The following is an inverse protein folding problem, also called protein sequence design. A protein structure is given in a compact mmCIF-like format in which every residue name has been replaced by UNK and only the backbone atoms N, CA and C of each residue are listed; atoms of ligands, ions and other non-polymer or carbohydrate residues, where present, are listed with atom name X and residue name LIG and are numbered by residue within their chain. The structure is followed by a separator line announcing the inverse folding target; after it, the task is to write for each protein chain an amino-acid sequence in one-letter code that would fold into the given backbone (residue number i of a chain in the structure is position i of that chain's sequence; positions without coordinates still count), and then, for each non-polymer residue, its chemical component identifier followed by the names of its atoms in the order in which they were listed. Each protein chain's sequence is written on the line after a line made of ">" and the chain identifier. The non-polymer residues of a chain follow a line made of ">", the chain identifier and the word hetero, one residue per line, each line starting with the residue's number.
data_IF_976973262610
#
_entry.id   IF_976973262610
#
_cell.length_a   1.000
_cell.length_b   1.000
_cell.length_c   1.000
_cell.angle_alpha   90.00
_cell.angle_beta   90.00
_cell.angle_gamma   90.00
#
_symmetry.space_group_name_H-M   'P 1'
#
loop_
_entity.id
_entity.type
_entity.pdbx_description
1 polymer ?
#
# COMPACT_ATOMS: atom_id res chain seq x y z
N UNK A 1 45.51 29.17 29.95
CA UNK A 1 44.37 28.26 30.04
C UNK A 1 44.16 27.96 28.59
N UNK A 2 44.08 27.60 27.86
CA UNK A 2 43.66 27.20 26.46
C UNK A 2 42.27 26.97 26.04
N UNK A 3 41.36 27.43 25.77
CA UNK A 3 39.82 27.29 25.72
C UNK A 3 40.10 26.05 24.95
N UNK A 4 39.48 24.76 25.97
CA UNK A 4 39.18 23.51 24.57
C UNK A 4 38.31 24.32 23.49
N UNK A 5 38.27 25.06 22.84
CA UNK A 5 37.25 24.93 21.31
C UNK A 5 36.73 23.83 21.23
N UNK A 6 35.47 23.60 21.95
CA UNK A 6 34.42 23.21 21.68
C UNK A 6 34.29 22.64 20.16
N UNK A 7 33.91 21.11 19.97
CA UNK A 7 33.74 20.84 18.78
C UNK A 7 32.22 20.91 18.04
N UNK A 8 32.53 21.36 17.16
CA UNK A 8 30.91 21.81 16.31
C UNK A 8 30.34 20.83 16.10
N UNK A 9 28.91 20.54 16.09
CA UNK A 9 27.97 19.64 15.54
C UNK A 9 27.14 20.06 14.52
N UNK A 10 27.25 18.68 13.61
CA UNK A 10 26.37 18.91 12.36
C UNK A 10 25.65 17.86 12.25
N UNK A 11 24.46 17.96 11.70
CA UNK A 11 23.28 17.47 11.67
C UNK A 11 23.20 16.84 9.75
N UNK A 12 22.47 15.97 9.84
CA UNK A 12 21.96 15.65 8.00
C UNK A 12 21.29 14.19 8.33
N UNK A 13 20.12 14.41 7.42
CA UNK A 13 18.86 13.57 7.52
C UNK A 13 18.98 12.60 6.09
N UNK A 14 19.15 11.54 6.31
CA UNK A 14 19.09 10.57 5.05
C UNK A 14 18.15 9.11 5.13
N UNK A 15 17.19 9.13 4.68
CA UNK A 15 17.22 7.43 4.01
C UNK A 15 17.55 6.23 4.35
N UNK A 16 18.91 6.57 3.30
CA UNK A 16 20.09 5.90 3.12
C UNK A 16 19.60 4.11 2.46
N UNK A 17 19.17 4.17 2.08
CA UNK A 17 18.75 2.76 0.87
C UNK A 17 19.45 1.91 -0.07
N UNK A 18 19.76 3.45 -0.63
CA UNK A 18 20.66 3.39 -1.65
C UNK A 18 21.37 4.55 -1.57
N UNK A 19 22.87 4.10 -1.72
CA UNK A 19 23.89 4.86 -1.12
C UNK A 19 24.60 5.26 -2.69
N UNK A 20 24.26 6.65 -2.99
CA UNK A 20 25.26 7.05 -4.08
C UNK A 20 25.96 8.50 -3.92
N UNK A 21 26.26 8.90 -5.12
CA UNK A 21 27.66 10.11 -4.83
C UNK A 21 26.80 11.42 -4.43
N UNK A 22 25.60 11.63 -4.39
CA UNK A 22 24.85 12.62 -3.67
C UNK A 22 24.89 12.51 -2.32
N UNK A 23 24.58 11.62 -1.54
CA UNK A 23 24.75 11.13 -0.44
C UNK A 23 26.22 11.07 0.09
N UNK A 24 27.31 10.46 -0.45
CA UNK A 24 28.62 11.04 -0.19
C UNK A 24 29.05 12.61 -0.16
N UNK A 25 28.67 12.90 -1.18
CA UNK A 25 28.80 14.19 -1.39
C UNK A 25 28.15 14.96 -0.11
N UNK A 26 26.75 14.97 0.86
CA UNK A 26 26.48 15.73 1.82
C UNK A 26 27.42 14.87 2.94
N UNK A 27 27.48 13.80 3.19
CA UNK A 27 28.00 13.07 4.37
C UNK A 27 29.59 14.09 4.30
N UNK A 28 31.06 14.24 3.02
CA UNK A 28 31.91 14.52 2.87
C UNK A 28 31.85 16.48 3.48
N UNK A 29 30.86 16.96 2.68
CA UNK A 29 30.35 18.24 3.11
C UNK A 29 29.94 18.60 4.24
N UNK A 30 29.72 17.64 5.06
CA UNK A 30 29.41 18.11 6.37
C UNK A 30 30.05 17.93 7.53
N UNK A 31 30.68 17.09 6.61
CA UNK A 31 32.19 16.70 8.40
C UNK A 31 33.44 17.47 7.77
N UNK A 32 33.04 18.58 7.14
CA UNK A 32 33.91 19.89 7.44
C UNK A 32 33.64 20.80 8.09
N UNK A 33 32.27 20.75 8.35
CA UNK A 33 31.96 22.08 9.41
C UNK A 33 31.89 21.30 10.90
N UNK A 34 32.49 20.01 11.32
CA UNK A 34 32.31 20.02 12.58
C UNK A 34 31.95 18.16 12.74
N UNK A 35 32.09 17.41 13.65
CA UNK A 35 31.41 16.37 13.99
C UNK A 35 30.12 16.08 13.37
N UNK A 36 29.69 14.95 12.54
CA UNK A 36 29.24 14.90 11.93
C UNK A 36 28.19 13.88 12.45
N UNK A 37 26.82 13.93 13.04
CA UNK A 37 25.68 13.45 12.75
C UNK A 37 24.49 13.30 11.93
N UNK A 38 24.59 11.90 11.33
CA UNK A 38 23.57 11.11 10.82
C UNK A 38 22.46 10.49 11.20
N UNK A 39 20.94 11.52 11.09
CA UNK A 39 19.77 11.07 11.41
C UNK A 39 19.15 10.02 10.33
N UNK A 40 19.12 8.75 10.48
CA UNK A 40 18.90 8.23 9.45
C UNK A 40 17.48 7.76 10.17
N UNK A 41 16.47 7.77 9.25
CA UNK A 41 14.98 7.85 8.97
C UNK A 41 14.96 6.23 9.20
N UNK A 42 14.05 5.87 10.01
CA UNK A 42 13.52 4.38 10.42
C UNK A 42 12.51 4.00 9.47
N UNK A 43 12.81 2.79 8.95
CA UNK A 43 11.57 2.30 7.83
C UNK A 43 10.06 2.85 7.64
N UNK A 44 9.78 3.30 9.20
CA UNK A 44 8.40 3.29 9.28
C UNK A 44 8.45 5.35 8.94
N UNK A 45 9.29 5.75 9.40
CA UNK A 45 9.02 7.50 8.57
C UNK A 45 9.79 7.43 7.35
N UNK A 46 9.85 6.59 7.00
CA UNK A 46 10.02 6.40 5.10
C UNK A 46 9.11 6.13 4.51
N UNK A 47 8.27 4.97 5.16
CA UNK A 47 7.06 4.40 4.76
C UNK A 47 5.69 5.69 4.80
N UNK A 48 5.85 6.77 5.33
CA UNK A 48 4.78 7.60 5.79
C UNK A 48 4.78 8.21 4.12
N UNK A 49 5.72 8.58 3.81
CA UNK A 49 6.03 9.38 2.46
C UNK A 49 6.42 8.95 1.53
N UNK A 50 7.53 7.71 1.64
CA UNK A 50 7.84 7.18 0.21
C UNK A 50 7.78 5.20 0.74
N UNK A 51 8.32 4.61 -0.60
CA UNK A 51 7.96 3.31 -0.53
C UNK A 51 9.21 2.69 0.49
N UNK A 52 9.05 1.59 0.94
CA UNK A 52 9.56 1.04 2.17
C UNK A 52 11.02 0.37 1.47
N UNK A 53 12.02 1.30 2.58
CA UNK A 53 13.56 0.76 2.04
C UNK A 53 13.70 -0.95 1.63
N UNK A 54 14.44 -1.17 1.00
CA UNK A 54 15.05 -2.87 0.57
C UNK A 54 15.68 -3.26 1.61
N UNK A 55 16.97 -2.03 2.31
CA UNK A 55 17.10 -2.80 3.71
C UNK A 55 16.54 -2.61 4.95
N UNK A 56 16.71 -3.11 6.13
CA UNK A 56 15.99 -3.06 7.05
C UNK A 56 17.36 -1.79 8.08
N UNK A 57 16.20 -1.10 9.01
CA UNK A 57 17.07 0.15 9.38
C UNK A 57 18.53 -0.10 10.01
N UNK A 58 18.49 -1.54 10.63
CA UNK A 58 20.17 -2.14 11.65
C UNK A 58 21.43 -2.31 10.11
N UNK A 59 20.92 -2.56 8.98
CA UNK A 59 21.78 -2.51 7.68
C UNK A 59 22.09 -1.72 7.06
N UNK A 60 21.36 -0.59 6.81
CA UNK A 60 21.08 0.75 6.45
C UNK A 60 22.23 1.84 7.50
N UNK A 61 21.82 1.38 8.82
CA UNK A 61 22.62 1.71 9.68
C UNK A 61 24.01 1.29 9.84
N UNK A 62 24.42 0.27 9.31
CA UNK A 62 25.66 -0.89 9.51
C UNK A 62 26.26 0.14 8.17
N UNK A 63 25.32 0.26 7.24
CA UNK A 63 26.63 1.06 5.88
C UNK A 63 26.95 2.04 6.38
N UNK A 64 26.16 2.90 6.71
CA UNK A 64 26.26 4.68 7.35
C UNK A 64 27.62 4.86 7.80
N UNK A 65 27.53 4.02 9.31
CA UNK A 65 28.53 3.88 9.85
C UNK A 65 29.96 3.76 9.41
N UNK A 66 29.90 3.13 8.72
CA UNK A 66 31.02 2.68 8.01
C UNK A 66 31.81 3.88 6.56
N UNK A 67 30.80 4.63 6.37
CA UNK A 67 31.29 5.81 5.45
C UNK A 67 32.10 6.65 6.29
N UNK A 68 33.59 7.10 6.04
CA UNK A 68 34.15 7.87 6.07
C UNK A 68 33.14 9.41 6.35
N UNK A 69 34.03 10.09 7.55
CA UNK A 69 33.11 11.29 7.87
C UNK A 69 31.95 11.28 8.69
N UNK A 70 31.62 9.78 9.00
CA UNK A 70 29.95 10.04 9.69
C UNK A 70 30.91 9.66 10.96
N UNK A 71 30.40 10.27 11.87
CA UNK A 71 30.87 10.24 13.74
C UNK A 71 30.06 9.54 14.03
N UNK A 72 28.60 9.13 14.16
CA UNK A 72 27.70 8.95 14.49
C UNK A 72 26.29 8.81 13.79
N UNK A 73 25.37 7.40 14.08
CA UNK A 73 24.20 7.63 13.26
C UNK A 73 23.01 7.18 14.56
N UNK A 74 22.29 7.88 14.46
CA UNK A 74 20.85 7.98 15.31
C UNK A 74 19.62 7.75 14.54
N UNK A 75 18.44 6.98 15.13
CA UNK A 75 17.54 7.21 14.22
C UNK A 75 16.79 8.32 14.37
N UNK A 76 15.83 8.89 13.05
CA UNK A 76 15.19 9.61 12.89
C UNK A 76 13.76 9.04 12.23
N UNK A 77 12.85 8.80 13.75
CA UNK A 77 11.20 8.07 13.56
C UNK A 77 10.32 9.39 13.01
N UNK A 78 10.86 10.51 12.78
CA UNK A 78 9.59 11.06 11.91
C UNK A 78 10.30 11.46 10.91
N UNK A 79 9.66 11.73 9.67
CA UNK A 79 9.62 12.72 8.40
C UNK A 79 10.10 14.13 8.71
N UNK A 80 9.66 14.46 10.11
CA UNK A 80 10.33 15.96 10.20
C UNK A 80 11.52 15.81 10.91
N UNK A 81 12.45 16.93 10.95
CA UNK A 81 13.68 17.13 11.66
C UNK A 81 13.82 17.62 12.80
N UNK A 82 12.33 18.06 13.03
CA UNK A 82 12.48 19.06 14.31
C UNK A 82 12.99 18.47 15.57
N UNK A 83 12.19 17.01 15.80
CA UNK A 83 12.20 16.15 17.44
C UNK A 83 13.50 15.99 17.13
N UNK A 84 14.42 15.67 16.28
CA UNK A 84 16.09 15.66 16.68
C UNK A 84 16.70 16.82 16.56
N UNK A 85 16.50 17.63 16.09
CA UNK A 85 17.53 19.24 16.30
C UNK A 85 17.38 19.82 17.62
N UNK A 86 16.13 19.56 18.26
CA UNK A 86 15.32 19.79 19.37
C UNK A 86 16.00 19.23 20.53
N UNK A 87 16.39 17.86 20.24
CA UNK A 87 17.38 17.11 21.49
C UNK A 87 18.78 17.09 21.12
N UNK A 88 19.18 17.39 19.65
CA UNK A 88 20.31 17.08 19.79
C UNK A 88 21.11 18.88 20.00
N UNK A 89 20.41 19.38 19.19
CA UNK A 89 20.61 21.20 19.52
C UNK A 89 22.14 21.30 18.79
N UNK A 90 22.09 20.81 17.17
CA UNK A 90 23.27 20.82 16.51
C UNK A 90 23.51 22.15 16.07
N UNK A 91 25.02 22.93 15.74
CA UNK A 91 25.26 23.99 15.69
C UNK A 91 25.17 23.79 13.86
N UNK A 92 25.30 22.76 13.03
CA UNK A 92 24.55 23.30 11.70
C UNK A 92 24.00 21.88 11.44
N UNK A 93 22.90 22.13 10.55
CA UNK A 93 22.21 21.46 9.70
C UNK A 93 22.59 21.41 8.34
N UNK A 94 23.07 19.90 7.33
CA UNK A 94 23.15 20.15 5.77
C UNK A 94 21.83 19.72 5.25
N UNK A 95 21.77 20.19 4.65
CA UNK A 95 20.64 19.71 3.52
C UNK A 95 21.19 19.65 1.64
N UNK A 96 20.57 19.23 1.07
CA UNK A 96 20.82 19.33 -0.72
C UNK A 96 19.60 20.78 -0.34
N UNK A 97 19.86 21.54 -1.44
CA UNK A 97 18.62 22.66 -1.89
C UNK A 97 17.69 21.97 -2.75
N UNK A 98 17.60 20.99 -3.25
CA UNK A 98 16.41 20.27 -3.75
C UNK A 98 14.87 20.73 -3.01
N UNK A 99 15.24 20.79 -1.74
CA UNK A 99 13.83 21.16 -0.63
C UNK A 99 13.42 22.55 -1.04
N UNK A 100 13.98 23.31 -1.51
CA UNK A 100 13.48 24.75 -2.74
C UNK A 100 12.65 25.00 -3.32
N UNK A 101 12.32 23.45 -3.65
CA UNK A 101 11.31 23.12 -4.76
C UNK A 101 10.68 22.20 -4.31
N UNK A 102 9.26 22.22 -4.99
CA UNK A 102 8.30 20.45 -4.18
C UNK A 102 7.46 20.59 -2.75
N UNK A 103 6.99 19.52 -2.52
CA UNK A 103 6.49 19.36 -1.56
C UNK A 103 7.34 19.19 0.09
N UNK A 104 8.88 19.31 0.03
CA UNK A 104 9.53 19.56 1.06
C UNK A 104 9.90 21.05 1.15
N UNK A 105 9.07 21.91 0.94
CA UNK A 105 8.81 23.33 1.15
C UNK A 105 8.67 23.82 2.76
N UNK A 106 7.52 22.48 3.01
CA UNK A 106 7.04 22.77 4.66
C UNK A 106 8.18 22.26 5.35
N UNK A 107 8.71 21.34 4.94
CA UNK A 107 9.97 20.89 6.28
C UNK A 107 11.40 21.67 5.67
N UNK A 108 11.57 22.33 4.87
CA UNK A 108 12.56 23.21 5.17
C UNK A 108 12.25 24.68 5.80
N UNK A 109 11.23 25.13 5.77
CA UNK A 109 10.59 26.13 6.67
C UNK A 109 11.16 25.92 8.10
N UNK A 110 10.36 24.35 8.43
CA UNK A 110 10.10 24.17 9.74
C UNK A 110 11.36 23.77 10.45
N UNK A 111 12.28 23.36 9.59
CA UNK A 111 14.20 23.42 9.78
C UNK A 111 14.70 24.89 10.12
N UNK A 112 14.83 25.79 9.29
CA UNK A 112 15.11 27.15 9.61
C UNK A 112 14.71 27.55 10.68
N UNK A 113 12.78 27.99 10.81
CA UNK A 113 12.22 28.00 12.26
C UNK A 113 13.00 27.69 13.37
N UNK A 114 13.37 26.16 13.29
CA UNK A 114 13.96 25.40 14.63
C UNK A 114 15.22 25.87 14.94
N UNK A 115 16.15 25.84 13.60
CA UNK A 115 17.55 25.74 13.66
C UNK A 115 17.53 27.41 14.42
N UNK A 116 16.94 28.59 13.73
CA UNK A 116 17.00 29.79 14.52
C UNK A 116 16.70 29.64 16.35
N UNK A 117 15.65 29.19 16.71
CA UNK A 117 15.57 28.86 17.64
C UNK A 117 16.46 27.91 18.76
N UNK A 118 16.82 27.25 18.40
CA UNK A 118 18.32 26.99 19.12
C UNK A 118 19.84 27.27 18.77
N UNK A 119 19.68 28.43 18.23
CA UNK A 119 21.11 29.11 17.82
C UNK A 119 21.76 28.61 16.59
N UNK A 120 21.31 27.53 16.15
CA UNK A 120 22.15 26.45 14.89
C UNK A 120 21.98 27.52 13.63
N UNK A 121 22.42 27.15 12.50
CA UNK A 121 22.84 27.44 11.16
C UNK A 121 22.13 26.06 10.15
N UNK A 122 21.46 26.59 9.01
CA UNK A 122 21.32 25.74 8.05
C UNK A 122 21.84 26.22 6.56
N UNK A 123 22.98 24.91 6.51
CA UNK A 123 23.95 25.04 5.40
C UNK A 123 23.22 24.26 4.03
N UNK A 124 22.91 24.83 2.71
CA UNK A 124 22.38 23.84 1.49
C UNK A 124 23.56 24.02 1.26
N UNK A 125 23.63 22.48 0.31
CA UNK A 125 24.37 22.73 -0.55
C UNK A 125 24.01 22.02 -1.98
N UNK A 126 24.13 22.56 -3.11
CA UNK A 126 23.94 22.37 -4.22
C UNK A 126 23.67 20.77 -4.49
N UNK A 127 22.78 20.47 -5.22
CA UNK A 127 22.41 19.28 -5.44
C UNK A 127 22.89 18.43 -6.62
N UNK A 128 23.20 17.28 -5.83
CA UNK A 128 24.73 16.59 -7.22
C UNK A 128 23.72 16.33 -8.20
N UNK A 129 23.75 16.88 -9.51
CA UNK A 129 23.13 16.36 -10.76
C UNK A 129 23.12 14.84 -11.33
N UNK A 130 22.15 14.50 -11.58
CA UNK A 130 22.27 13.02 -12.59
C UNK A 130 22.23 11.78 -11.94
N UNK A 131 22.33 12.17 -10.39
CA UNK A 131 21.87 11.13 -9.60
C UNK A 131 21.12 10.92 -8.45
N UNK A 132 20.00 10.44 -8.06
CA UNK A 132 19.22 10.49 -7.38
C UNK A 132 18.29 9.23 -6.43
N UNK A 133 18.28 8.79 -5.30
CA UNK A 133 17.47 7.75 -5.12
C UNK A 133 16.01 7.48 -5.90
N UNK A 134 15.20 8.12 -6.12
CA UNK A 134 14.09 8.45 -6.80
C UNK A 134 14.38 7.72 -8.35
N UNK A 135 15.24 8.49 -8.62
CA UNK A 135 15.78 7.60 -10.30
C UNK A 135 16.03 6.66 -9.91
N UNK A 136 16.96 6.28 -9.32
CA UNK A 136 17.96 5.04 -9.19
C UNK A 136 16.30 3.83 -8.94
N UNK A 137 15.50 4.09 -7.78
CA UNK A 137 14.25 3.67 -8.14
C UNK A 137 13.16 3.37 -8.99
N UNK A 138 13.21 4.62 -10.07
CA UNK A 138 12.26 4.48 -11.36
C UNK A 138 12.75 2.99 -11.98
N UNK A 139 14.32 3.55 -12.09
CA UNK A 139 15.01 2.34 -13.15
C UNK A 139 14.72 1.32 -12.70
N UNK A 140 14.79 0.39 -11.26
CA UNK A 140 14.62 -0.83 -10.86
C UNK A 140 13.36 -0.87 -10.73
N UNK A 141 11.89 0.16 -10.28
CA UNK A 141 10.38 -0.46 -10.67
C UNK A 141 10.66 -0.98 -12.41
N UNK A 142 11.43 0.14 -13.10
CA UNK A 142 11.51 -0.73 -14.36
C UNK A 142 11.62 -2.19 -14.64
N UNK A 143 12.18 -2.36 -14.31
CA UNK A 143 12.97 -4.28 -14.12
C UNK A 143 12.12 -5.25 -13.65
N UNK A 144 10.71 -4.65 -13.02
CA UNK A 144 9.69 -5.91 -12.27
C UNK A 144 10.17 -6.08 -11.17
N UNK A 145 9.60 -6.79 -10.38
CA UNK A 145 9.76 -7.55 -9.46
C UNK A 145 9.49 -9.23 -9.09
N UNK A 146 10.02 -9.61 -8.66
CA UNK A 146 10.03 -11.07 -8.38
C UNK A 146 8.89 -11.23 -6.97
N UNK A 147 7.88 -12.50 -7.81
CA UNK A 147 6.79 -13.33 -7.04
C UNK A 147 7.13 -12.70 -5.47
N UNK A 148 8.35 -14.04 -5.20
CA UNK A 148 8.62 -13.67 -3.44
C UNK A 148 8.77 -12.00 -3.02
N UNK A 149 9.05 -11.27 -3.52
CA UNK A 149 9.13 -10.16 -3.16
C UNK A 149 7.86 -9.21 -3.15
N UNK A 150 6.79 -9.41 -4.47
CA UNK A 150 5.39 -9.08 -3.75
C UNK A 150 4.49 -9.79 -3.25
N UNK A 151 4.53 -10.94 -3.03
CA UNK A 151 4.22 -11.82 -1.69
C UNK A 151 4.50 -10.79 -0.36
N UNK A 152 5.34 -10.73 -0.24
CA UNK A 152 5.92 -10.35 0.86
C UNK A 152 5.79 -8.80 0.98
N UNK A 153 5.85 -8.24 0.00
CA UNK A 153 5.94 -6.44 0.77
C UNK A 153 4.46 -6.26 1.55
N UNK A 154 3.46 -7.24 1.13
CA UNK A 154 2.09 -7.02 1.53
C UNK A 154 2.47 -6.87 2.99
N UNK A 155 3.03 -7.94 4.06
CA UNK A 155 3.71 -7.96 5.46
C UNK A 155 5.01 -7.15 6.02
N UNK A 156 5.35 -6.71 4.62
CA UNK A 156 6.42 -5.90 4.91
C UNK A 156 5.71 -4.28 5.34
N UNK A 157 4.58 -3.98 4.48
CA UNK A 157 3.93 -2.14 4.66
C UNK A 157 3.06 -2.38 6.14
N UNK A 158 2.64 -3.31 6.45
CA UNK A 158 1.94 -3.47 7.90
C UNK A 158 2.70 -3.60 8.67
N UNK A 159 4.15 -3.86 8.92
CA UNK A 159 5.01 -3.98 9.84
C UNK A 159 5.44 -1.78 9.82
N UNK A 160 5.09 -1.31 8.92
CA UNK A 160 5.89 -0.02 8.77
C UNK A 160 4.48 1.12 8.72
N UNK A 161 3.42 0.93 8.50
CA UNK A 161 1.98 1.45 7.72
C UNK A 161 1.02 1.30 9.19
N UNK A 162 0.41 2.64 9.95
CA UNK A 162 -0.43 2.47 10.29
C UNK A 162 -2.20 1.81 9.67
N UNK A 163 -1.83 2.29 8.45
CA UNK A 163 -3.34 2.21 7.17
C UNK A 163 -2.46 2.04 5.90
N UNK A 164 -2.81 1.02 5.12
CA UNK A 164 -2.32 0.55 3.92
C UNK A 164 -3.55 0.74 2.89
N UNK A 165 -4.05 1.71 2.26
CA UNK A 165 -4.70 1.69 1.05
C UNK A 165 -4.55 1.35 -0.31
N UNK A 166 -5.83 0.17 -0.20
CA UNK A 166 -5.69 0.14 -1.76
C UNK A 166 -6.61 0.15 -2.89
N UNK A 167 -6.42 0.02 -4.14
CA UNK A 167 -7.54 0.28 -4.85
C UNK A 167 -7.94 -0.80 -5.61
N UNK A 168 -9.43 -0.99 -6.25
CA UNK A 168 -9.54 -2.18 -7.20
C UNK A 168 -8.97 -1.76 -8.49
N UNK A 169 -8.20 -2.87 -8.86
CA UNK A 169 -8.12 -2.88 -10.61
C UNK A 169 -8.99 -4.29 -11.19
N UNK A 170 -8.95 -3.88 -12.29
CA UNK A 170 -9.98 -5.18 -13.18
C UNK A 170 -9.64 -5.27 -14.43
N UNK A 171 -8.64 -4.12 -14.56
CA UNK A 171 -8.01 -4.87 -16.14
C UNK A 171 -6.26 -4.45 -15.94
N UNK A 172 -5.21 -4.65 -16.64
CA UNK A 172 -3.72 -4.14 -16.73
C UNK A 172 -3.89 -2.71 -16.89
N UNK A 173 -5.07 -1.66 -17.60
CA UNK A 173 -4.91 -0.44 -17.40
C UNK A 173 -5.24 0.19 -16.18
N UNK A 174 -6.26 -0.61 -15.39
CA UNK A 174 -6.15 0.32 -14.13
C UNK A 174 -5.51 -0.03 -12.85
N UNK A 175 -4.70 -1.43 -13.58
CA UNK A 175 -3.67 -1.53 -12.66
C UNK A 175 -2.59 -0.45 -12.97
N UNK A 176 -2.11 0.07 -14.02
CA UNK A 176 -1.05 0.93 -14.46
C UNK A 176 -1.80 2.51 -13.77
N UNK A 177 -3.02 2.54 -14.31
CA UNK A 177 -3.46 4.44 -13.08
C UNK A 177 -2.20 3.85 -11.54
N UNK A 178 -2.88 2.93 -10.91
CA UNK A 178 -2.87 2.58 -9.63
C UNK A 178 -1.54 2.73 -9.31
N UNK A 179 -0.63 1.98 -10.09
CA UNK A 179 1.16 1.93 -10.06
C UNK A 179 1.54 3.61 -10.12
N UNK A 180 1.03 4.02 -11.72
CA UNK A 180 1.98 5.48 -11.53
C UNK A 180 1.25 6.81 -11.13
N UNK A 181 0.01 6.68 -10.40
CA UNK A 181 -0.90 7.34 -9.46
C UNK A 181 -0.02 8.13 -8.52
N UNK A 182 0.50 9.49 -8.56
CA UNK A 182 1.22 9.79 -7.50
C UNK A 182 0.21 11.10 -7.02
N UNK A 183 -0.04 11.85 -5.97
CA UNK A 183 -0.63 12.93 -5.47
C UNK A 183 0.10 13.95 -4.74
N UNK A 184 0.80 15.38 -4.66
CA UNK A 184 1.17 15.76 -3.89
C UNK A 184 0.36 16.73 -3.11
N UNK A 185 0.54 16.78 -1.63
CA UNK A 185 -0.09 17.44 -0.98
C UNK A 185 1.35 17.76 0.39
N UNK A 186 0.26 19.05 0.61
CA UNK A 186 1.62 19.74 1.48
C UNK A 186 2.06 18.64 2.67
N UNK A 187 1.45 17.75 2.78
CA UNK A 187 1.83 16.62 4.27
C UNK A 187 2.94 15.33 3.17
N UNK A 188 2.95 15.64 2.10
CA UNK A 188 3.86 14.85 1.37
C UNK A 188 3.63 14.11 -0.11
N UNK A 189 3.85 13.04 -0.63
CA UNK A 189 3.42 12.26 -1.85
C UNK A 189 2.25 10.85 -1.09
N UNK A 190 1.39 11.15 -1.65
CA UNK A 190 0.30 10.17 -1.95
C UNK A 190 -0.14 9.27 -2.59
N UNK A 191 -0.19 7.95 -2.23
CA UNK A 191 -0.45 6.58 -3.10
C UNK A 191 -0.99 6.09 -2.98
N UNK A 192 -1.49 4.97 -3.92
CA UNK A 192 -1.73 3.34 -2.92
C UNK A 192 -0.82 2.90 -2.87
N UNK A 193 -1.13 2.06 -1.94
CA UNK A 193 0.01 0.87 -1.96
C UNK A 193 0.23 -0.22 -1.99
N UNK A 194 -1.04 -1.31 -2.73
CA UNK A 194 -1.30 -1.95 -3.38
C UNK A 194 -2.84 -2.02 -4.02
N UNK A 195 -2.54 -3.27 -4.70
CA UNK A 195 -4.35 -3.87 -5.54
C UNK A 195 -4.63 -4.48 -4.88
N UNK A 196 -6.12 -4.27 -5.10
CA UNK A 196 -7.45 -4.96 -4.85
C UNK A 196 -7.99 -5.59 -6.40
N UNK A 197 -8.05 -6.90 -6.06
CA UNK A 197 -8.75 -7.81 -7.40
C UNK A 197 -9.95 -8.74 -7.02
N UNK A 198 -11.20 -8.54 -7.36
CA UNK A 198 -12.37 -9.69 -6.71
C UNK A 198 -12.69 -10.45 -8.20
N UNK A 199 -12.71 -11.71 -7.58
CA UNK A 199 -13.03 -12.83 -8.67
C UNK A 199 -14.68 -12.74 -8.58
N UNK A 200 -14.91 -11.92 -7.75
CA UNK A 200 -16.68 -12.00 -7.60
C UNK A 200 -17.56 -11.50 -9.43
N UNK A 201 -18.52 -12.08 -9.34
CA UNK A 201 -19.30 -12.48 -10.56
C UNK A 201 -19.84 -10.47 -11.11
N UNK A 202 -18.87 -9.30 -10.69
CA UNK A 202 -19.42 -8.22 -11.01
C UNK A 202 -18.94 -7.68 -12.40
N UNK A 203 -18.04 -8.61 -12.78
CA UNK A 203 -17.28 -8.00 -13.97
C UNK A 203 -18.03 -8.67 -15.18
N UNK A 204 -19.09 -9.65 -15.14
CA UNK A 204 -19.92 -10.12 -15.73
C UNK A 204 -21.12 -9.28 -15.88
N UNK A 205 -21.82 -7.91 -17.03
CA UNK A 205 -22.56 -7.09 -16.43
C UNK A 205 -23.68 -7.82 -17.32
N UNK A 206 -23.40 -8.94 -17.64
CA UNK A 206 -24.39 -9.78 -18.74
C UNK A 206 -24.35 -11.25 -18.60
N UNK A 207 -23.92 -11.92 -17.38
CA UNK A 207 -24.02 -13.47 -17.34
C UNK A 207 -25.78 -13.57 -16.68
N UNK A 208 -26.74 -13.77 -17.30
CA UNK A 208 -27.33 -14.99 -16.68
C UNK A 208 -26.88 -15.53 -15.58
N UNK A 209 -27.12 -15.74 -14.68
CA UNK A 209 -26.62 -16.86 -13.17
C UNK A 209 -26.22 -17.83 -13.63
N UNK A 210 -26.66 -18.46 -14.81
CA UNK A 210 -26.49 -19.74 -15.07
C UNK A 210 -25.27 -20.56 -15.37
N UNK A 211 -23.99 -19.93 -15.82
CA UNK A 211 -23.29 -20.88 -16.81
C UNK A 211 -21.79 -20.75 -15.87
N UNK A 212 -21.93 -20.47 -14.68
CA UNK A 212 -20.60 -19.90 -13.97
C UNK A 212 -19.93 -20.58 -13.33
N UNK A 213 -19.74 -22.15 -13.65
CA UNK A 213 -19.47 -23.05 -12.66
C UNK A 213 -17.49 -23.63 -13.14
N UNK A 214 -16.87 -23.29 -14.01
CA UNK A 214 -15.24 -23.01 -13.95
C UNK A 214 -14.67 -22.30 -14.68
N UNK A 215 -15.15 -22.06 -15.71
CA UNK A 215 -14.38 -20.82 -16.80
C UNK A 215 -14.66 -19.62 -16.14
N UNK A 216 -14.79 -19.42 -14.79
CA UNK A 216 -15.04 -17.81 -14.55
C UNK A 216 -13.03 -17.89 -13.71
N UNK A 217 -13.22 -18.63 -12.95
CA UNK A 217 -11.62 -18.95 -12.37
C UNK A 217 -10.49 -18.88 -12.86
N UNK A 218 -10.45 -19.14 -14.17
CA UNK A 218 -9.75 -19.32 -15.47
C UNK A 218 -9.83 -18.00 -16.00
N UNK A 219 -10.89 -17.77 -16.41
CA UNK A 219 -11.10 -16.01 -16.86
C UNK A 219 -10.55 -14.93 -15.64
N UNK A 220 -10.47 -15.03 -14.56
CA UNK A 220 -10.05 -13.79 -13.19
C UNK A 220 -8.65 -14.42 -13.15
N UNK A 221 -7.93 -15.24 -13.65
CA UNK A 221 -6.43 -15.47 -13.76
C UNK A 221 -6.25 -14.94 -14.78
N UNK A 222 -6.62 -15.25 -15.98
CA UNK A 222 -6.00 -14.13 -17.30
C UNK A 222 -5.86 -12.70 -16.86
N UNK A 223 -7.41 -11.96 -15.99
CA UNK A 223 -6.93 -10.83 -15.99
C UNK A 223 -6.20 -10.14 -14.81
N UNK A 224 -6.04 -11.09 -13.70
CA UNK A 224 -4.84 -10.94 -12.73
C UNK A 224 -3.38 -11.13 -13.27
N UNK A 225 -3.26 -11.69 -14.44
CA UNK A 225 -2.16 -12.19 -15.27
C UNK A 225 -2.07 -10.46 -15.58
N UNK A 226 -2.59 -9.73 -16.45
CA UNK A 226 -2.66 -8.90 -17.42
C UNK A 226 -2.86 -7.36 -16.05
N UNK A 227 -2.95 -7.69 -15.18
CA UNK A 227 -2.56 -6.45 -13.57
C UNK A 227 -1.31 -7.08 -12.98
N UNK A 228 -1.00 -8.30 -12.89
CA UNK A 228 -0.04 -8.39 -12.44
C UNK A 228 1.50 -7.62 -13.38
N UNK A 229 1.15 -7.89 -14.55
CA UNK A 229 2.39 -7.44 -15.44
C UNK A 229 2.70 -5.54 -15.28
N UNK A 230 1.33 -5.22 -15.21
CA UNK A 230 0.89 -3.96 -14.69
C UNK A 230 1.85 -3.29 -13.82
N UNK A 231 1.94 -4.12 -12.27
CA UNK A 231 2.42 -3.48 -11.19
C UNK A 231 3.11 -4.44 -10.68
N UNK A 232 4.27 -3.81 -10.02
CA UNK A 232 5.01 -3.90 -8.37
C UNK A 232 4.48 -3.76 -7.29
N UNK A 233 3.34 -3.25 -6.79
CA UNK A 233 2.35 -3.45 -5.67
C UNK A 233 2.11 -4.81 -5.14
N UNK A 234 1.66 -5.13 -3.93
CA UNK A 234 1.49 -6.16 -3.46
C UNK A 234 -0.01 -6.00 -4.19
N UNK A 235 -0.93 -7.88 -4.00
CA UNK A 235 -1.90 -7.95 -4.63
C UNK A 235 -2.92 -8.36 -4.12
N UNK A 236 -3.68 -7.82 -3.39
CA UNK A 236 -5.17 -8.71 -2.84
C UNK A 236 -6.50 -9.14 -3.03
N UNK A 237 -6.22 -10.30 -3.28
CA UNK A 237 -7.20 -11.08 -3.99
C UNK A 237 -8.47 -11.23 -3.32
N UNK A 238 -9.95 -10.85 -3.58
CA UNK A 238 -10.82 -11.56 -2.75
C UNK A 238 -11.69 -12.63 -3.66
N UNK A 239 -12.00 -13.93 -3.02
CA UNK A 239 -12.54 -15.22 -3.41
C UNK A 239 -13.41 -15.67 -3.00
N UNK A 240 -14.76 -15.48 -3.85
CA UNK A 240 -15.85 -16.77 -2.95
C UNK A 240 -15.36 -18.41 -3.50
N UNK A 241 -15.91 -19.15 -2.41
CA UNK A 241 -15.46 -20.46 -2.95
C UNK A 241 -16.65 -21.28 -2.90
N UNK A 242 -16.91 -21.57 -4.23
CA UNK A 242 -18.37 -22.52 -4.18
C UNK A 242 -17.79 -24.09 -3.77
N UNK A 243 -19.13 -24.47 -3.32
CA UNK A 243 -18.93 -25.70 -2.65
C UNK A 243 -18.17 -26.79 -2.98
N UNK A 244 -17.26 -26.97 -4.88
CA UNK A 244 -17.01 -27.80 -5.04
C UNK A 244 -15.87 -27.60 -6.06
N UNK A 245 -15.24 -26.73 -5.27
CA UNK A 245 -13.74 -25.84 -6.09
C UNK A 245 -13.09 -26.90 -4.90
N UNK A 246 -11.63 -26.95 -5.69
CA UNK A 246 -10.57 -27.52 -4.89
C UNK A 246 -9.84 -26.09 -4.61
N UNK A 247 -10.18 -25.71 -3.40
CA UNK A 247 -9.24 -24.56 -2.98
C UNK A 247 -7.70 -24.33 -2.51
N UNK A 248 -7.15 -25.62 -2.41
CA UNK A 248 -5.90 -26.38 -2.41
C UNK A 248 -5.18 -25.29 -3.82
N UNK A 249 -5.96 -26.26 -5.06
CA UNK A 249 -5.31 -25.62 -6.07
C UNK A 249 -5.54 -24.23 -6.59
N UNK A 250 -6.74 -23.33 -5.76
CA UNK A 250 -6.73 -22.41 -5.91
C UNK A 250 -5.84 -21.38 -4.91
N UNK A 251 -5.30 -21.71 -4.01
CA UNK A 251 -4.21 -21.17 -3.13
C UNK A 251 -2.52 -21.33 -3.53
N UNK A 252 -2.91 -22.19 -4.26
CA UNK A 252 -1.31 -22.41 -4.83
C UNK A 252 -1.14 -21.45 -6.21
N UNK A 253 -2.05 -21.56 -7.21
CA UNK A 253 -2.45 -20.55 -8.10
C UNK A 253 -2.35 -18.98 -8.05
N UNK A 254 -2.69 -18.42 -6.88
CA UNK A 254 -2.44 -17.47 -6.75
C UNK A 254 -1.39 -16.97 -5.54
N UNK A 255 -0.61 -17.83 -5.07
CA UNK A 255 0.87 -17.81 -4.99
C UNK A 255 1.96 -17.58 -5.65
N UNK A 256 1.68 -18.59 -6.97
CA UNK A 256 2.26 -18.24 -7.97
C UNK A 256 2.52 -17.05 -9.27
N UNK A 257 1.02 -16.69 -9.27
CA UNK A 257 0.79 -15.81 -9.41
C UNK A 257 1.27 -13.78 -8.82
N UNK A 258 2.37 -14.94 -7.48
CA UNK A 258 2.51 -13.19 -6.75
C UNK A 258 1.52 -12.73 -5.77
N UNK A 259 0.46 -12.96 -5.87
CA UNK A 259 -0.44 -12.47 -4.97
C UNK A 259 -0.32 -12.28 -3.47
N UNK A 260 -0.54 -11.43 -2.20
CA UNK A 260 -0.10 -11.51 -0.95
C UNK A 260 -1.12 -12.12 -0.26
N UNK A 261 -1.97 -11.58 -0.54
CA UNK A 261 -3.03 -12.01 0.16
C UNK A 261 -4.49 -12.48 -0.17
N UNK A 262 -5.09 -13.65 0.03
CA UNK A 262 -6.42 -13.70 -0.27
C UNK A 262 -7.37 -13.36 0.98
N UNK A 263 -8.60 -12.97 0.42
CA UNK A 263 -9.48 -12.56 1.25
C UNK A 263 -10.69 -13.82 1.10
N UNK A 264 -11.22 -14.96 2.03
CA UNK A 264 -11.78 -16.04 1.48
C UNK A 264 -13.36 -15.86 2.33
N UNK A 265 -14.41 -15.46 1.10
CA UNK A 265 -15.35 -15.02 1.69
C UNK A 265 -16.37 -16.37 2.70
N UNK A 266 -17.13 -16.20 3.80
CA UNK A 266 -17.99 -17.35 4.50
C UNK A 266 -19.11 -17.58 3.97
N UNK A 267 -19.79 -17.00 2.63
CA UNK A 267 -20.97 -17.11 1.96
C UNK A 267 -20.80 -18.10 0.59
N UNK A 268 -22.16 -18.24 0.25
CA UNK A 268 -22.10 -18.80 -1.10
C UNK A 268 -22.92 -18.90 -1.29
N UNK A 269 -23.05 -19.19 -2.88
CA UNK A 269 -24.61 -19.29 -3.67
C UNK A 269 -25.62 -20.38 -3.99
N UNK A 270 -26.39 -20.44 -3.30
CA UNK A 270 -27.37 -21.25 -3.70
C UNK A 270 -28.52 -20.84 -4.49
N UNK A 271 -28.46 -21.97 -5.90
CA UNK A 271 -28.53 -22.02 -6.85
C UNK A 271 -30.53 -22.50 -6.96
N UNK A 272 -31.39 -21.93 -6.49
CA UNK A 272 -33.04 -22.24 -6.46
C UNK A 272 -33.91 -21.84 -7.31
N UNK A 273 -33.54 -22.61 -8.70
CA UNK A 273 -34.51 -22.76 -10.04
C UNK A 273 -33.80 -21.20 -10.53
N UNK A 274 -34.74 -20.21 -10.64
CA UNK A 274 -34.58 -19.13 -11.52
C UNK A 274 -33.90 -18.01 -10.69
N UNK A 275 -33.92 -18.33 -9.29
CA UNK A 275 -33.15 -17.21 -8.30
C UNK A 275 -31.76 -17.57 -7.60
N UNK A 276 -31.17 -16.90 -7.05
CA UNK A 276 -29.47 -17.63 -6.14
C UNK A 276 -29.98 -16.31 -5.13
N UNK A 277 -29.26 -17.36 -3.55
CA UNK A 277 -30.06 -16.89 -2.79
C UNK A 277 -28.31 -17.10 -2.20
N UNK A 278 -27.87 -16.01 -1.47
CA UNK A 278 -26.89 -16.02 -0.68
C UNK A 278 -26.82 -16.59 0.64
N UNK A 279 -26.12 -17.78 1.09
CA UNK A 279 -25.84 -18.36 2.02
C UNK A 279 -24.76 -18.10 2.96
N UNK A 280 -24.60 -18.25 4.56
CA UNK A 280 -23.24 -18.14 5.42
C UNK A 280 -22.91 -19.61 5.90
N UNK A 281 -21.78 -20.35 5.07
CA UNK A 281 -21.14 -20.73 5.98
C UNK A 281 -21.22 -21.22 7.25
N UNK A 282 -21.76 -22.89 7.68
CA UNK A 282 -21.49 -23.07 9.48
C UNK A 282 -20.15 -22.36 10.21
N UNK A 283 -20.45 -22.19 11.27
CA UNK A 283 -18.71 -21.58 12.01
C UNK A 283 -17.65 -22.58 11.88
N UNK A 284 -18.09 -24.12 11.92
CA UNK A 284 -17.14 -25.47 11.77
C UNK A 284 -16.75 -25.76 10.46
N UNK A 285 -17.49 -25.37 9.40
CA UNK A 285 -17.23 -25.70 7.69
C UNK A 285 -16.20 -24.60 7.46
N UNK A 286 -16.38 -23.43 8.26
CA UNK A 286 -15.49 -22.15 7.51
C UNK A 286 -14.13 -22.59 8.01
N UNK A 287 -14.64 -22.77 9.03
CA UNK A 287 -13.22 -22.70 10.19
C UNK A 287 -12.20 -23.94 9.47
N UNK A 288 -13.06 -24.77 8.80
CA UNK A 288 -12.39 -26.09 8.02
C UNK A 288 -11.43 -25.29 7.14
N UNK A 289 -11.81 -24.52 6.38
CA UNK A 289 -12.00 -24.07 4.91
C UNK A 289 -10.32 -23.23 5.10
N UNK A 290 -10.39 -22.45 5.86
CA UNK A 290 -9.21 -21.86 6.54
C UNK A 290 -7.88 -22.32 6.89
N UNK A 291 -8.18 -23.72 7.46
CA UNK A 291 -7.22 -24.54 8.16
C UNK A 291 -6.90 -25.01 6.88
N UNK A 292 -8.01 -25.74 5.97
CA UNK A 292 -6.78 -26.08 4.43
C UNK A 292 -6.54 -25.01 3.36
N UNK A 293 -6.74 -23.44 3.09
CA UNK A 293 -6.22 -22.60 2.43
C UNK A 293 -4.90 -22.84 3.54
N UNK A 294 -4.85 -22.59 4.69
CA UNK A 294 -3.65 -22.39 5.23
C UNK A 294 -2.42 -23.53 5.34
N UNK A 295 -3.32 -24.67 4.93
CA UNK A 295 -2.38 -26.03 4.94
C UNK A 295 -1.88 -26.31 3.37
N UNK A 296 -2.38 -25.88 2.34
CA UNK A 296 -2.01 -25.08 0.81
C UNK A 296 -1.16 -24.12 0.82
N UNK A 297 -0.96 -23.37 1.37
CA UNK A 297 -0.20 -22.35 2.06
C UNK A 297 1.34 -22.97 1.82
N UNK A 298 2.40 -22.37 0.71
CA UNK A 298 3.66 -22.85 0.52
C UNK A 298 4.74 -21.44 1.10
N UNK A 299 4.72 -20.43 0.80
CA UNK A 299 5.38 -19.06 1.20
C UNK A 299 4.73 -18.32 2.49
N UNK A 300 5.49 -18.29 3.43
CA UNK A 300 4.84 -18.10 4.71
C UNK A 300 4.73 -16.33 4.67
N UNK A 301 4.89 -16.19 3.86
CA UNK A 301 4.73 -14.35 3.89
C UNK A 301 2.88 -13.81 2.76
N UNK A 302 2.25 -15.48 2.48
CA UNK A 302 1.13 -15.08 1.63
C UNK A 302 -0.04 -15.63 3.10
N UNK A 303 -0.79 -14.39 2.56
CA UNK A 303 -1.59 -14.49 3.81
C UNK A 303 -3.36 -14.70 3.19
N UNK A 304 -4.04 -15.54 4.52
CA UNK A 304 -5.12 -15.68 4.72
C UNK A 304 -5.94 -14.93 5.61
N UNK A 305 -6.98 -14.11 4.83
CA UNK A 305 -7.86 -13.53 5.31
C UNK A 305 -9.02 -14.18 5.21
N UNK A 306 -9.81 -13.97 6.64
CA UNK A 306 -11.20 -14.77 6.84
C UNK A 306 -11.73 -13.17 6.03
N UNK A 307 -12.85 -14.07 5.69
CA UNK A 307 -14.41 -12.87 5.37
C UNK A 307 -15.25 -13.22 6.08
N UNK A 308 -15.95 -11.78 7.22
CA UNK A 308 -16.80 -12.44 7.45
C UNK A 308 -18.27 -11.12 7.23
N UNK A 309 -18.98 -11.71 6.28
CA UNK A 309 -19.99 -11.05 5.81
C UNK A 309 -21.63 -11.60 6.66
N UNK A 310 -21.54 -12.30 8.27
CA UNK A 310 -22.82 -12.57 8.86
C UNK A 310 -23.54 -11.08 8.89
N UNK A 311 -22.63 -9.76 9.14
CA UNK A 311 -24.12 -8.88 9.34
C UNK A 311 -24.46 -7.76 7.87
N UNK A 312 -23.97 -8.52 6.93
CA UNK A 312 -24.30 -8.22 5.45
C UNK A 312 -25.50 -9.37 5.20
N UNK A 313 -25.74 -10.38 6.14
CA UNK A 313 -26.88 -10.92 5.83
C UNK A 313 -28.26 -11.25 7.08
N UNK A 314 -27.88 -10.19 7.84
CA UNK A 314 -28.72 -9.76 9.11
C UNK A 314 -28.39 -11.07 9.91
N UNK A 315 -27.06 -11.55 10.33
CA UNK A 315 -26.40 -11.95 11.65
C UNK A 315 -26.57 -11.06 12.87
N UNK A 316 -26.15 -11.19 14.30
CA UNK A 316 -25.91 -10.81 14.92
C UNK A 316 -24.11 -10.13 14.90
N UNK A 317 -24.28 -9.17 16.31
CA UNK A 317 -23.02 -8.51 16.51
C UNK A 317 -22.08 -9.71 16.68
N UNK A 318 -22.75 -10.85 18.13
CA UNK A 318 -22.21 -11.98 18.71
C UNK A 318 -21.95 -13.17 17.72
N UNK A 319 -22.66 -13.30 16.72
CA UNK A 319 -22.19 -14.56 16.06
C UNK A 319 -20.80 -14.25 14.89
N UNK A 320 -20.88 -12.65 14.25
CA UNK A 320 -19.79 -12.11 13.79
C UNK A 320 -18.35 -12.59 14.56
N UNK A 321 -18.80 -11.57 15.68
CA UNK A 321 -17.21 -11.61 16.65
C UNK A 321 -16.86 -13.38 16.94
N UNK A 322 -17.97 -13.79 17.29
CA UNK A 322 -17.62 -15.52 17.56
C UNK A 322 -16.58 -15.99 16.03
N UNK A 323 -17.37 -15.78 15.15
CA UNK A 323 -16.85 -16.35 13.97
C UNK A 323 -15.11 -15.83 13.46
N UNK A 324 -15.40 -14.20 13.78
CA UNK A 324 -14.20 -13.93 13.50
C UNK A 324 -12.73 -14.71 14.13
N UNK A 325 -13.27 -14.47 15.79
CA UNK A 325 -11.88 -15.15 16.74
C UNK A 325 -12.31 -16.98 16.55
N UNK A 326 -12.96 -17.63 16.30
CA UNK A 326 -12.65 -19.00 15.34
C UNK A 326 -11.68 -18.95 14.37
N UNK A 327 -11.79 -18.20 13.23
CA UNK A 327 -11.51 -18.33 11.89
C UNK A 327 -9.87 -17.96 12.37
N UNK A 328 -9.82 -16.91 13.04
CA UNK A 328 -8.27 -16.56 13.87
C UNK A 328 -7.40 -18.02 14.38
N UNK A 329 -8.46 -18.56 15.20
CA UNK A 329 -7.86 -19.65 16.22
C UNK A 329 -7.80 -20.98 14.91
N UNK A 330 -8.23 -20.88 13.92
CA UNK A 330 -8.20 -21.61 12.46
C UNK A 330 -6.90 -21.62 11.56
N UNK A 331 -6.26 -20.49 11.84
CA UNK A 331 -4.88 -19.93 10.88
C UNK A 331 -4.92 -18.73 10.29
N UNK A 332 -6.34 -17.67 10.55
CA UNK A 332 -6.62 -16.48 9.63
C UNK A 332 -5.87 -15.63 9.66
N UNK A 333 -4.87 -14.98 9.04
CA UNK A 333 -3.45 -13.89 8.99
C UNK A 333 -4.63 -12.44 9.30
N UNK A 334 -6.04 -12.41 8.71
CA UNK A 334 -6.41 -11.27 9.06
C UNK A 334 -7.83 -11.48 9.56
N UNK A 335 -8.63 -10.53 9.33
CA UNK A 335 -10.04 -10.41 9.44
C UNK A 335 -10.61 -9.04 7.96
N UNK A 336 -11.54 -9.27 6.88
CA UNK A 336 -12.23 -8.54 6.68
C UNK A 336 -14.07 -8.79 7.24
N UNK A 337 -14.34 -7.57 7.46
CA UNK A 337 -15.63 -7.38 7.70
C UNK A 337 -16.39 -6.73 6.97
N UNK A 338 -17.58 -6.98 6.73
CA UNK A 338 -18.83 -6.69 5.90
C UNK A 338 -19.64 -6.00 6.30
N UNK A 339 -20.31 -4.49 5.83
CA UNK A 339 -22.15 -4.31 6.49
C UNK A 339 -22.60 -3.44 5.40
N UNK A 340 -23.99 -3.52 5.60
CA UNK A 340 -24.93 -2.53 4.25
C UNK A 340 -25.35 -1.22 4.68
N UNK A 341 -24.64 -1.18 6.01
CA UNK A 341 -25.35 0.38 6.80
C UNK A 341 -24.44 1.04 6.15
N UNK A 342 -25.09 2.68 6.09
CA UNK A 342 -24.24 3.40 5.40
C UNK A 342 -23.48 4.26 6.17
N UNK A 343 -24.16 4.22 7.78
CA UNK A 343 -23.34 5.02 8.26
C UNK A 343 -22.14 4.41 9.32
N UNK A 344 -21.70 3.60 8.91
CA UNK A 344 -20.86 2.63 9.44
C UNK A 344 -20.39 1.96 11.10
N UNK A 345 -21.88 2.54 11.55
CA UNK A 345 -21.54 2.13 12.97
C UNK A 345 -21.54 0.82 13.91
N UNK A 346 -22.16 0.05 13.02
CA UNK A 346 -21.76 -1.26 13.05
C UNK A 346 -20.54 -1.54 12.88
N UNK A 347 -19.87 -1.71 11.85
CA UNK A 347 -18.35 -1.89 11.92
C UNK A 347 -17.50 -1.12 12.35
N UNK A 348 -17.52 -0.11 13.26
CA UNK A 348 -16.95 0.78 14.37
C UNK A 348 -17.15 0.07 15.48
N UNK A 349 -18.44 -0.56 15.76
CA UNK A 349 -19.15 -1.77 16.97
C UNK A 349 -18.21 -2.87 16.83
N UNK A 350 -17.79 -3.51 15.67
CA UNK A 350 -17.34 -4.44 15.19
C UNK A 350 -15.80 -4.63 15.98
N UNK A 351 -15.10 -3.70 15.01
CA UNK A 351 -13.54 -3.58 15.31
C UNK A 351 -13.10 -2.90 16.70
N UNK A 352 -14.50 -1.89 17.90
CA UNK A 352 -14.52 -1.88 18.91
C UNK A 352 -13.96 -3.04 19.81
N UNK A 353 -15.33 -3.99 19.35
CA UNK A 353 -15.26 -4.74 20.24
C UNK A 353 -14.44 -6.07 19.91
N UNK A 354 -13.94 -6.49 18.69
CA UNK A 354 -12.66 -6.83 18.30
C UNK A 354 -11.09 -6.26 18.71
N UNK A 355 -10.85 -5.54 18.98
CA UNK A 355 -9.43 -4.60 19.30
C UNK A 355 -9.94 -4.71 20.78
N UNK A 356 -10.37 -4.81 21.26
CA UNK A 356 -10.28 -4.86 22.74
C UNK A 356 -9.72 -6.98 23.18
N UNK A 357 -10.20 -7.66 22.91
CA UNK A 357 -9.40 -8.79 22.63
C UNK A 357 -8.07 -8.92 21.91
N UNK A 358 -8.43 -8.35 20.76
CA UNK A 358 -7.13 -9.38 20.17
C UNK A 358 -6.74 -7.49 18.80
N UNK A 359 -5.55 -7.35 19.28
CA UNK A 359 -4.67 -5.91 19.56
C UNK A 359 -3.89 -6.33 17.46
N UNK A 360 -3.68 -7.01 17.47
CA UNK A 360 -2.57 -7.50 16.49
C UNK A 360 -2.95 -8.01 15.11
N UNK A 361 -3.85 -9.02 15.04
CA UNK A 361 -4.47 -9.10 13.62
C UNK A 361 -4.74 -7.93 13.04
N UNK A 362 -4.85 -7.98 11.80
CA UNK A 362 -4.66 -7.01 10.92
C UNK A 362 -6.58 -7.31 10.59
N UNK A 363 -6.98 -5.92 10.71
CA UNK A 363 -8.60 -5.75 10.02
C UNK A 363 -8.45 -5.01 8.84
N UNK A 364 -9.25 -5.45 7.93
CA UNK A 364 -9.73 -4.96 6.38
C UNK A 364 -10.97 -4.54 6.16
N UNK A 365 -11.10 -3.17 5.73
CA UNK A 365 -12.64 -2.84 5.37
C UNK A 365 -12.12 -2.48 4.15
N UNK A 366 -13.76 -2.65 3.73
CA UNK A 366 -13.95 -2.03 1.99
C UNK A 366 -15.26 -0.76 2.35
N UNK A 367 -15.49 0.59 2.32
CA UNK A 367 -16.03 1.16 3.18
C UNK A 367 -17.02 1.81 2.03
N UNK A 368 -17.41 0.98 1.01
CA UNK A 368 -18.58 1.20 0.01
C UNK A 368 -19.47 1.85 0.37
N UNK A 369 -20.15 0.93 0.97
CA UNK A 369 -21.60 1.34 2.09
C UNK A 369 -21.49 2.65 3.00
N UNK A 370 -20.08 3.09 2.94
CA UNK A 370 -20.23 4.30 4.20
C UNK A 370 -18.86 5.00 3.79
N UNK A 371 -19.16 5.30 2.77
CA UNK A 371 -18.26 5.88 2.07
C UNK A 371 -17.76 7.28 2.41
N UNK A 372 -18.65 7.73 3.27
CA UNK A 372 -18.35 9.06 3.72
C UNK A 372 -17.42 9.06 5.09
N UNK A 373 -16.73 7.80 5.35
CA UNK A 373 -15.92 7.83 6.56
C UNK A 373 -14.31 8.47 5.75
N UNK A 374 -13.64 8.74 6.77
CA UNK A 374 -12.29 9.17 6.31
C UNK A 374 -11.30 8.12 6.77
N UNK A 375 -10.05 8.31 5.87
CA UNK A 375 -9.00 7.18 6.07
C UNK A 375 -8.21 7.30 8.13
N UNK A 376 -8.51 8.47 8.06
CA UNK A 376 -8.09 8.81 9.50
C UNK A 376 -9.38 7.43 10.61
N UNK A 377 -10.76 8.60 10.40
CA UNK A 377 -11.79 7.70 11.31
C UNK A 377 -11.90 6.06 11.05
N UNK A 378 -11.34 5.56 10.22
CA UNK A 378 -11.69 4.21 9.84
C UNK A 378 -9.73 3.92 10.58
N UNK A 379 -9.16 4.19 10.74
CA UNK A 379 -8.16 3.90 11.57
C UNK A 379 -8.09 3.93 12.64
N UNK A 380 -8.98 4.82 13.17
CA UNK A 380 -8.80 5.69 14.78
C UNK A 380 -10.20 3.73 14.99
N UNK A 381 -10.63 3.03 14.07
CA UNK A 381 -11.69 2.03 14.72
C UNK A 381 -11.23 1.04 14.65
N UNK A 382 -9.19 1.12 13.97
CA UNK A 382 -8.34 -0.39 14.61
C UNK A 382 -8.42 -0.65 13.20
N UNK A 383 -8.70 -0.12 11.72
CA UNK A 383 -8.41 -0.67 10.61
C UNK A 383 -7.08 -0.94 9.96
N UNK A 384 -6.26 -1.05 9.54
CA UNK A 384 -4.88 -1.99 8.72
C UNK A 384 -5.08 -1.53 7.68
N UNK A 385 -6.04 -1.83 6.79
CA UNK A 385 -5.91 -2.38 5.14
C UNK A 385 -7.54 -1.55 5.25
N UNK A 386 -7.71 -0.54 4.23
CA UNK A 386 -8.61 0.53 3.77
C UNK A 386 -8.62 0.04 1.94
N UNK A 387 -9.45 -0.43 1.60
CA UNK A 387 -9.93 -0.80 0.20
C UNK A 387 -10.91 0.13 -0.85
N UNK A 388 -10.98 0.63 -1.42
CA UNK A 388 -11.31 1.41 -2.77
C UNK A 388 -12.14 0.23 -3.71
N UNK A 389 -13.28 -0.18 -3.62
CA UNK A 389 -13.59 -1.22 -4.28
C UNK A 389 -14.38 -0.71 -5.48
N UNK A 390 -14.78 -1.25 -6.80
CA UNK A 390 -15.48 -0.50 -7.46
C UNK A 390 -15.28 1.07 -8.51
N UNK A 391 -15.07 1.95 -7.85
CA UNK A 391 -15.20 2.98 -8.47
C UNK A 391 -14.14 3.26 -10.00
N UNK A 392 -12.73 2.32 -10.11
CA UNK A 392 -12.24 2.57 -11.75
C UNK A 392 -13.58 2.01 -12.69
N UNK A 393 -14.32 1.40 -12.31
CA UNK A 393 -14.98 0.46 -13.40
C UNK A 393 -16.11 1.50 -13.47
N UNK A 394 -16.96 1.73 -12.49
CA UNK A 394 -17.87 2.57 -12.59
C UNK A 394 -17.87 4.01 -13.33
N UNK A 395 -16.46 4.73 -12.83
CA UNK A 395 -16.11 5.66 -13.69
C UNK A 395 -15.82 5.94 -15.67
N UNK A 396 -15.19 4.22 -15.41
CA UNK A 396 -15.19 4.47 -17.13
C UNK A 396 -16.02 4.32 -17.61
N UNK A 397 -17.50 3.96 -17.27
CA UNK A 397 -18.64 3.44 -18.47
C UNK A 397 -19.19 5.09 -18.96
N UNK A 398 -19.16 5.97 -18.20
CA UNK A 398 -19.43 7.34 -18.46
C UNK A 398 -18.82 8.17 -19.26
N UNK A 399 -17.25 7.64 -19.16
CA UNK A 399 -16.02 8.38 -19.87
C UNK A 399 -16.32 7.54 -21.10
N UNK A 400 -16.32 6.06 -21.16
CA UNK A 400 -16.01 5.90 -22.62
C UNK A 400 -17.29 6.26 -22.95
N UNK A 401 -18.57 6.07 -22.76
CA UNK A 401 -19.93 5.95 -23.48
C UNK A 401 -19.79 7.14 -23.67
N UNK A 402 -19.57 8.73 -23.27
CA UNK A 402 -18.94 10.18 -24.16
C UNK A 402 -18.34 10.08 -25.06
N UNK A 403 -17.10 9.27 -24.65
CA UNK A 403 -16.50 9.07 -26.32
C UNK A 403 -17.27 8.54 -27.56
N UNK A 404 -17.53 7.02 -27.44
CA UNK A 404 -18.71 6.40 -28.34
C UNK A 404 -19.67 7.36 -29.07
N UNK A 405 -20.59 7.95 -27.85
CA UNK A 405 -21.47 9.83 -28.54
C UNK A 405 -20.48 10.30 -29.34
N UNK A 406 -19.56 11.11 -28.76
CA UNK A 406 -18.96 12.20 -29.78
C UNK A 406 -18.65 11.47 -31.27
N UNK A 407 -18.41 10.52 -31.24
CA UNK A 407 -17.63 9.65 -32.55
C UNK A 407 -18.73 9.50 -33.42
N UNK A 408 -20.35 8.96 -32.81
CA UNK A 408 -21.45 8.83 -33.25
C UNK A 408 -21.96 10.02 -33.90
N UNK A 409 -22.04 11.50 -33.12
CA UNK A 409 -22.28 12.85 -33.54
C UNK A 409 -21.58 13.38 -34.53
N UNK A 410 -20.34 13.26 -34.48
CA UNK A 410 -19.30 13.77 -35.41
C UNK A 410 -18.98 12.96 -36.78
N UNK A 411 -19.38 12.19 -36.93
CA UNK A 411 -19.24 11.00 -37.93
C UNK A 411 -17.61 10.59 -38.14
N UNK A 412 -17.13 11.04 -37.30
CA UNK A 412 -15.37 10.97 -37.54
C UNK A 412 -14.64 10.99 -36.06
N UNK A 413 -13.47 10.58 -35.81
CA UNK A 413 -12.91 10.34 -34.29
C UNK A 413 -12.44 12.15 -34.07
N UNK A 414 -11.77 12.94 -34.90
CA UNK A 414 -11.00 14.12 -34.68
C UNK A 414 -11.27 14.68 -33.77
N UNK A 415 -12.71 14.94 -32.90
CA UNK A 415 -13.38 15.28 -31.63
C UNK A 415 -12.75 14.44 -30.37
N UNK A 416 -12.42 13.64 -30.45
CA UNK A 416 -12.15 12.60 -29.34
C UNK A 416 -10.74 12.26 -28.82
N UNK A 417 -9.40 12.96 -29.70
CA UNK A 417 -8.58 13.28 -29.46
C UNK A 417 -8.16 14.32 -28.33
N UNK A 418 -8.58 14.70 -28.03
CA UNK A 418 -8.85 15.73 -26.27
C UNK A 418 -8.36 15.14 -25.06
N UNK A 419 -9.70 14.07 -25.41
CA UNK A 419 -10.14 12.40 -24.74
C UNK A 419 -8.76 11.69 -24.52
N UNK A 420 -8.41 11.51 -25.52
CA UNK A 420 -7.43 10.41 -25.26
C UNK A 420 -6.02 10.50 -24.82
N UNK A 421 -4.93 9.89 -24.08
CA UNK A 421 -4.10 9.51 -23.71
C UNK A 421 -3.10 9.01 -25.24
N UNK A 422 -1.99 9.44 -25.51
CA UNK A 422 -1.36 9.32 -26.54
C UNK A 422 -0.86 7.25 -26.21
N UNK A 423 -1.53 6.31 -26.90
CA UNK A 423 -0.92 5.13 -27.00
C UNK A 423 0.69 4.67 -26.25
N UNK A 424 1.08 5.85 -26.65
CA UNK A 424 2.86 5.53 -26.88
C UNK A 424 3.42 5.83 -25.01
N UNK A 425 1.81 7.01 -24.56
CA UNK A 425 2.53 7.23 -22.91
C UNK A 425 1.81 5.86 -21.84
N UNK A 426 1.04 5.38 -22.56
CA UNK A 426 0.63 4.77 -21.93
C UNK A 426 1.61 3.27 -21.88
N UNK A 427 2.14 3.14 -22.85
CA UNK A 427 2.75 2.10 -23.03
C UNK A 427 4.22 2.04 -22.09
N UNK A 428 4.82 3.72 -22.32
CA UNK A 428 5.90 3.93 -21.34
C UNK A 428 5.82 3.46 -19.83
N UNK A 429 4.40 3.91 -19.38
CA UNK A 429 4.23 3.68 -17.59
C UNK A 429 3.97 1.95 -17.62
N UNK A 430 4.42 0.78 -18.46
CA UNK A 430 3.97 -0.30 -17.85
C UNK A 430 5.61 -0.95 -17.42
N UNK A 431 5.57 -1.17 -16.23
CA UNK A 431 7.10 -2.04 -15.25
C UNK A 431 7.76 -2.44 -16.51
N UNK A 432 8.90 -2.43 -16.74
CA UNK A 432 10.13 -3.01 -17.19
C UNK A 432 10.29 -3.19 -18.92
N UNK A 433 9.37 -2.08 -19.08
CA UNK A 433 9.36 -1.24 -20.86
C UNK A 433 10.43 -0.72 -21.20
N UNK A 434 11.15 0.05 -20.42
CA UNK A 434 12.37 0.97 -20.63
C UNK A 434 13.51 0.85 -20.68
#
# INVERSE_FOLDING_TARGET
>A
MAEEKKEKTVYVGITGDIIHPGIINIIQQGAKYGRLIVGLLTNSAIATHKRIPYLTYEQRKAVLENIKGVSEVVPQEDWSYVPNLLKLKPDYIIHGDDWKTNYLQGIRKEVFETMKKIGGEVIEIPYTKGINSSQLFEKEANNGITVDQRVKSLRDLMNYKSLIRLMEANSGLSALIIENLKMEKDDGIHRFDGIFYSFTHSDHMNSDIHELEQSDFFTGLNTLTDIEDCTTKPIICKYSIDLKENLTLTIENLEIMGVSAVIIEDKYIVKTGISSIQELYKEEEYCYKIKEAKKAQRNPDFMVIAGIEDLTLGKSMDEALKKAFATIKAGADGIYIASNQKDGEEVKEFCNKFRKENKDTPIVLIPTSYNQKTELELSEWGANIVIYAGYLKKVAYPAMKKCAETILKSERSLEVNAMCMPIKEILNLIPGTN
#
